data_IF_110714236715
#
_entry.id   IF_110714236715
#
_cell.length_a   1.000
_cell.length_b   1.000
_cell.length_c   1.000
_cell.angle_alpha   90.00
_cell.angle_beta   90.00
_cell.angle_gamma   90.00
#
_symmetry.space_group_name_H-M   'P 1'
#
loop_
_entity.id
_entity.type
_entity.pdbx_description
1 polymer ?
#
# COMPACT_ATOMS: atom_id res chain seq x y z
N UNK A 1 32.32 -3.43 11.78
CA UNK A 1 31.71 -2.09 10.70
C UNK A 1 30.53 -3.00 9.76
N UNK A 2 30.54 -4.75 10.44
CA UNK A 2 29.45 -5.38 9.69
C UNK A 2 28.13 -4.75 10.41
N UNK A 3 27.78 -4.90 11.70
CA UNK A 3 26.75 -4.39 12.29
C UNK A 3 26.02 -3.21 11.26
N UNK A 4 26.45 -2.22 11.30
CA UNK A 4 25.79 -0.82 10.55
C UNK A 4 25.64 -1.86 9.21
N UNK A 5 26.10 -2.35 8.65
CA UNK A 5 25.57 -2.19 7.58
C UNK A 5 24.09 -3.73 6.82
N UNK A 6 24.05 -4.43 7.94
CA UNK A 6 22.82 -5.36 8.48
C UNK A 6 21.57 -4.27 9.07
N UNK A 7 22.39 -3.24 9.98
CA UNK A 7 21.05 -2.25 10.30
C UNK A 7 20.60 -1.39 8.93
N UNK A 8 21.19 -1.06 8.00
CA UNK A 8 20.74 -0.49 6.99
C UNK A 8 20.21 -1.16 6.02
N UNK A 9 20.53 -2.41 5.76
CA UNK A 9 19.72 -3.43 4.87
C UNK A 9 17.82 -3.60 5.43
N UNK A 10 18.09 -4.02 7.09
CA UNK A 10 17.09 -4.05 7.51
C UNK A 10 16.12 -2.63 7.74
N UNK A 11 16.78 -1.74 8.20
CA UNK A 11 15.86 -0.20 7.35
C UNK A 11 15.11 -0.45 6.17
N UNK A 12 15.68 -0.16 5.33
CA UNK A 12 15.56 -0.35 3.76
C UNK A 12 14.68 -1.36 3.73
N UNK A 13 14.57 -2.47 4.11
CA UNK A 13 13.69 -3.58 4.16
C UNK A 13 12.26 -3.46 4.80
N UNK A 14 12.51 -3.07 5.51
CA UNK A 14 11.16 -2.11 6.11
C UNK A 14 10.10 -1.45 5.43
N UNK A 15 11.19 -0.11 4.98
CA UNK A 15 10.65 0.63 4.22
C UNK A 15 9.85 0.30 2.82
N UNK A 16 10.94 -0.59 2.35
CA UNK A 16 10.43 -1.17 1.05
C UNK A 16 8.87 -1.91 1.07
N UNK A 17 9.13 -2.93 1.65
CA UNK A 17 7.99 -3.64 2.25
C UNK A 17 6.61 -3.02 2.55
N UNK A 18 6.84 -1.94 3.14
CA UNK A 18 5.66 -0.89 3.52
C UNK A 18 4.99 -0.10 1.63
N UNK A 19 6.54 0.47 1.45
CA UNK A 19 6.33 1.14 -0.13
C UNK A 19 5.69 0.24 -1.11
N UNK A 20 6.08 -0.31 -1.42
CA UNK A 20 5.73 -1.46 -2.47
C UNK A 20 4.71 -1.36 -2.84
N UNK A 21 3.50 -2.39 -1.73
CA UNK A 21 1.82 -2.58 -1.67
C UNK A 21 1.12 -1.31 -1.29
N UNK A 22 1.65 0.09 -1.58
CA UNK A 22 0.97 0.87 -1.34
C UNK A 22 1.39 1.80 -2.33
N UNK A 23 2.55 1.56 -3.35
CA UNK A 23 2.72 2.37 -4.38
C UNK A 23 1.76 1.53 -5.41
N UNK A 24 1.50 0.16 -5.44
CA UNK A 24 1.33 -0.88 -6.33
C UNK A 24 -0.22 -0.04 -6.10
N UNK A 25 -0.88 0.09 -5.07
CA UNK A 25 -2.38 0.30 -4.89
C UNK A 25 -2.50 1.53 -5.31
N UNK A 26 -1.74 2.79 -5.44
CA UNK A 26 -2.04 4.11 -5.91
C UNK A 26 -1.47 4.13 -7.00
N UNK A 27 -0.40 2.99 -7.62
CA UNK A 27 -0.21 3.02 -9.28
C UNK A 27 -2.09 2.39 -10.08
N UNK A 28 -2.66 0.86 -9.29
CA UNK A 28 -4.00 0.99 -9.77
C UNK A 28 -4.67 1.75 -9.77
N UNK A 29 -4.79 2.67 -8.68
CA UNK A 29 -5.82 3.60 -8.58
C UNK A 29 -5.65 4.85 -9.17
N UNK A 30 -4.22 5.11 -9.66
CA UNK A 30 -3.79 6.20 -10.47
C UNK A 30 -3.61 6.42 -12.41
N UNK A 31 -4.33 4.63 -12.38
CA UNK A 31 -4.48 4.74 -13.85
C UNK A 31 -6.05 5.57 -14.23
N UNK A 32 -5.72 6.21 -14.93
CA UNK A 32 -6.97 6.74 -15.91
C UNK A 32 -8.67 5.98 -16.53
N UNK A 33 -9.24 5.64 -15.44
CA UNK A 33 -10.35 4.68 -15.53
C UNK A 33 -10.98 5.65 -16.09
N UNK A 34 -11.31 5.33 -17.64
CA UNK A 34 -12.88 6.50 -18.24
C UNK A 34 -14.45 5.39 -17.65
N UNK A 35 -15.10 6.22 -17.03
CA UNK A 35 -16.21 5.38 -16.61
C UNK A 35 -17.21 5.37 -17.79
N UNK A 36 -17.28 6.12 -18.55
CA UNK A 36 -17.99 6.11 -19.72
C UNK A 36 -17.87 5.24 -21.13
N UNK A 37 -16.58 4.29 -20.63
CA UNK A 37 -16.33 3.28 -21.75
C UNK A 37 -16.86 2.12 -21.83
N UNK A 38 -16.89 2.12 -20.26
CA UNK A 38 -17.44 0.43 -19.41
C UNK A 38 -17.76 0.89 -18.42
N UNK A 39 -19.10 0.21 -18.12
CA UNK A 39 -19.50 0.24 -16.34
C UNK A 39 -18.51 -0.59 -15.46
N UNK A 40 -17.65 -1.61 -16.22
CA UNK A 40 -16.54 -2.34 -15.07
C UNK A 40 -15.72 -1.93 -14.77
N UNK A 41 -15.05 -0.72 -15.78
CA UNK A 41 -14.20 0.37 -15.39
C UNK A 41 -14.33 1.03 -14.40
N UNK A 42 -14.09 0.71 -13.37
CA UNK A 42 -14.04 1.40 -11.90
C UNK A 42 -15.19 1.72 -11.58
N UNK A 43 -16.26 0.76 -11.43
CA UNK A 43 -17.38 1.48 -10.49
C UNK A 43 -17.52 2.10 -9.12
N UNK A 44 -16.36 2.07 -8.77
CA UNK A 44 -16.07 2.79 -7.45
C UNK A 44 -15.75 3.96 -7.05
N UNK A 45 -15.44 4.94 -8.80
CA UNK A 45 -15.36 5.95 -9.10
C UNK A 45 -16.87 6.66 -9.25
N UNK A 46 -17.77 6.23 -9.14
CA UNK A 46 -18.88 6.91 -9.13
C UNK A 46 -19.62 6.74 -7.53
N UNK A 47 -19.14 5.82 -6.66
CA UNK A 47 -19.42 5.84 -5.19
C UNK A 47 -18.98 7.17 -4.27
N UNK A 48 -20.02 7.95 -3.77
CA UNK A 48 -19.41 8.99 -2.89
C UNK A 48 -18.20 8.36 -1.84
N UNK A 49 -18.43 7.56 -1.49
CA UNK A 49 -17.35 7.34 -0.67
C UNK A 49 -16.11 6.33 -1.11
N UNK A 50 -15.85 6.23 -2.30
CA UNK A 50 -14.90 5.30 -2.97
C UNK A 50 -13.52 6.00 -2.68
N UNK A 51 -13.12 7.19 -2.10
CA UNK A 51 -12.28 7.87 -2.02
C UNK A 51 -12.01 7.50 -0.48
N UNK A 52 -12.56 7.69 0.37
CA UNK A 52 -12.79 7.01 1.68
C UNK A 52 -12.31 5.85 1.76
N UNK A 53 -12.62 4.96 1.22
CA UNK A 53 -12.69 3.62 1.44
C UNK A 53 -11.10 3.03 0.70
N UNK A 54 -10.34 3.80 -0.34
CA UNK A 54 -9.07 3.63 -0.61
C UNK A 54 -8.52 4.29 0.45
N UNK A 55 -8.57 5.39 1.28
CA UNK A 55 -7.72 5.52 2.29
C UNK A 55 -7.56 4.51 3.50
N UNK A 56 -8.85 4.15 3.74
CA UNK A 56 -9.03 2.64 4.82
C UNK A 56 -8.15 1.80 4.00
N UNK A 57 -8.80 1.49 3.31
CA UNK A 57 -7.84 -0.09 2.64
C UNK A 57 -6.56 0.27 2.48
N UNK A 58 -5.76 1.30 2.10
CA UNK A 58 -4.38 1.62 2.80
C UNK A 58 -4.17 1.63 3.36
N UNK A 59 -4.68 1.75 4.68
CA UNK A 59 -4.26 2.16 5.89
C UNK A 59 -4.36 0.87 6.96
N UNK A 60 -5.43 0.20 6.38
CA UNK A 60 -5.50 -1.25 7.12
C UNK A 60 -4.67 -2.36 6.10
N UNK A 61 -4.02 -1.87 4.91
CA UNK A 61 -2.81 -3.02 4.39
C UNK A 61 -1.29 -2.55 5.02
N UNK A 62 -1.30 -1.51 5.22
CA UNK A 62 -0.08 -0.68 5.83
C UNK A 62 0.00 -0.96 7.67
N UNK A 63 -1.48 -1.14 8.03
CA UNK A 63 -0.85 -1.29 9.47
C UNK A 63 -0.89 -2.76 9.70
N UNK A 64 -1.55 -3.70 8.95
CA UNK A 64 -1.83 -5.05 8.86
C UNK A 64 -0.50 -5.67 8.81
N UNK A 65 0.57 -5.32 7.39
CA UNK A 65 1.40 -4.90 7.27
C UNK A 65 2.42 -4.99 8.33
N UNK A 66 2.40 -3.81 9.14
CA UNK A 66 3.45 -3.29 10.30
C UNK A 66 3.22 -4.31 11.28
N UNK A 67 1.66 -4.61 11.90
CA UNK A 67 1.43 -5.52 12.70
C UNK A 67 1.90 -6.88 12.32
N UNK A 68 2.19 -7.57 11.15
CA UNK A 68 2.08 -8.83 10.68
C UNK A 68 4.13 -8.54 11.11
N UNK A 69 4.26 -7.65 10.61
CA UNK A 69 6.43 -7.32 10.92
C UNK A 69 6.64 -7.54 12.14
N UNK A 70 6.17 -6.42 13.36
CA UNK A 70 6.09 -6.61 14.67
C UNK A 70 6.09 -7.83 15.33
N UNK A 71 4.33 -8.79 14.86
CA UNK A 71 3.72 -10.07 15.13
C UNK A 71 5.58 -10.66 15.18
N UNK A 72 6.25 -11.02 14.13
CA UNK A 72 7.34 -11.85 13.47
C UNK A 72 8.62 -11.48 14.42
N UNK A 73 8.51 -10.19 14.91
CA UNK A 73 10.16 -9.68 15.59
C UNK A 73 10.92 -9.75 14.60
N UNK A 74 10.58 -8.83 13.76
CA UNK A 74 11.22 -8.64 12.69
C UNK A 74 11.54 -6.98 12.75
N UNK A 75 10.45 -6.38 13.41
CA UNK A 75 10.94 -4.99 14.34
C UNK A 75 10.44 -5.41 15.54
#
# INVERSE_FOLDING_TARGET
>A
VSNKMNEVMKILTIIATIFIPLSFLAGVYGMNFDTTVSPFNMPELRFPYGYPLFWLLSLILAGGLLLFFRKKRWI
#
